data_IF_136202172968
#
_entry.id   IF_136202172968
#
_cell.length_a   1.000
_cell.length_b   1.000
_cell.length_c   1.000
_cell.angle_alpha   90.00
_cell.angle_beta   90.00
_cell.angle_gamma   90.00
#
_symmetry.space_group_name_H-M   'P 1'
#
loop_
_entity.id
_entity.type
_entity.pdbx_description
1 polymer ?
#
# COMPACT_ATOMS: atom_id res chain seq x y z
N UNK A 1 -15.10 -8.71 3.21
CA UNK A 1 -13.97 -7.92 1.77
C UNK A 1 -12.77 -9.33 2.25
N UNK A 2 -12.50 -10.33 1.15
CA UNK A 2 -10.95 -10.83 1.41
C UNK A 2 -10.19 -10.58 2.65
N UNK A 3 -9.70 -11.30 3.86
CA UNK A 3 -8.19 -10.00 4.84
C UNK A 3 -6.90 -9.41 3.65
N UNK A 4 -6.80 -10.78 2.94
CA UNK A 4 -5.39 -10.06 2.35
C UNK A 4 -5.83 -8.76 1.47
N UNK A 5 -6.60 -8.95 0.50
CA UNK A 5 -7.66 -7.17 -0.51
C UNK A 5 -7.11 -6.13 0.62
N UNK A 6 -7.78 -6.48 2.16
CA UNK A 6 -7.91 -5.25 2.60
C UNK A 6 -6.50 -5.20 3.07
N UNK A 7 -5.32 -6.04 3.41
CA UNK A 7 -4.41 -5.99 3.63
C UNK A 7 -3.37 -4.91 2.74
N UNK A 8 -3.62 -5.33 1.52
CA UNK A 8 -3.24 -4.95 0.56
C UNK A 8 -3.90 -2.93 -0.11
N UNK A 9 -5.25 -2.83 0.64
CA UNK A 9 -5.60 -1.74 0.43
C UNK A 9 -5.37 -1.00 1.56
N UNK A 10 -4.78 -1.29 2.86
CA UNK A 10 -4.06 -0.50 4.00
C UNK A 10 -2.94 0.29 3.48
N UNK A 11 -2.21 -0.89 2.68
CA UNK A 11 -0.56 -0.61 2.28
C UNK A 11 -0.20 -0.97 3.71
N UNK A 12 -0.13 -0.37 5.04
CA UNK A 12 0.69 -0.83 5.91
C UNK A 12 -0.09 -1.67 7.13
N UNK A 13 0.54 -2.66 7.93
CA UNK A 13 -0.18 -3.55 8.56
C UNK A 13 0.55 -3.21 9.60
N UNK A 14 0.69 -2.50 10.72
CA UNK A 14 1.43 -2.48 11.89
C UNK A 14 1.47 -3.76 13.08
N UNK A 15 2.75 -4.24 13.38
CA UNK A 15 3.08 -4.56 14.15
C UNK A 15 3.06 -4.44 15.24
N UNK A 16 1.89 -4.68 16.40
CA UNK A 16 2.02 -4.27 17.44
C UNK A 16 2.10 -5.28 18.44
N UNK A 17 2.92 -4.69 19.58
CA UNK A 17 3.12 -5.53 21.01
C UNK A 17 2.61 -5.19 22.19
N UNK A 18 1.86 -5.56 22.52
CA UNK A 18 1.02 -5.35 23.90
C UNK A 18 1.68 -5.51 25.08
N UNK A 19 1.96 -5.40 26.22
CA UNK A 19 1.72 -5.91 27.53
C UNK A 19 0.88 -5.66 27.73
N UNK A 20 -0.27 -4.93 28.13
CA UNK A 20 -1.13 -5.15 28.65
C UNK A 20 -2.95 -5.02 27.10
N UNK A 21 -3.60 -6.27 27.95
CA UNK A 21 -4.95 -6.15 26.81
C UNK A 21 -5.65 -4.77 26.85
N UNK A 22 -5.54 -4.41 27.89
CA UNK A 22 -6.61 -3.08 28.42
C UNK A 22 -6.00 -1.93 27.08
N UNK A 23 -4.90 -1.66 26.51
CA UNK A 23 -4.00 -0.81 25.52
C UNK A 23 -5.03 -1.27 24.36
N UNK A 24 -5.49 -2.52 23.96
CA UNK A 24 -5.64 -2.92 22.59
C UNK A 24 -6.77 -1.85 22.22
N UNK A 25 -8.14 -1.62 22.64
CA UNK A 25 -8.76 -0.57 22.23
C UNK A 25 -8.39 0.45 21.78
N UNK A 26 -7.93 1.02 22.46
CA UNK A 26 -7.34 2.48 22.35
C UNK A 26 -5.77 2.48 21.20
N UNK A 27 -5.35 2.01 21.66
CA UNK A 27 -4.13 1.15 19.97
C UNK A 27 -5.14 1.15 18.71
N UNK A 28 -6.68 0.25 18.49
CA UNK A 28 -7.15 0.02 17.49
C UNK A 28 -7.61 0.94 17.02
N UNK A 29 -8.09 2.08 17.84
CA UNK A 29 -8.58 3.31 17.65
C UNK A 29 -8.03 4.38 17.00
N UNK A 30 -6.59 4.64 17.35
CA UNK A 30 -5.58 5.18 17.09
C UNK A 30 -5.34 5.36 15.76
N UNK A 31 -5.25 3.68 15.35
CA UNK A 31 -4.76 3.41 14.03
C UNK A 31 -5.68 3.52 13.06
N UNK A 32 -7.22 3.34 14.01
CA UNK A 32 -8.49 3.74 13.16
C UNK A 32 -8.46 5.33 12.48
N UNK A 33 -8.33 5.82 13.19
CA UNK A 33 -8.42 7.63 13.36
C UNK A 33 -6.86 8.24 12.26
N UNK A 34 -5.91 7.49 12.07
CA UNK A 34 -5.02 7.67 11.31
C UNK A 34 -5.41 7.04 10.07
N UNK A 35 -6.45 6.63 9.39
CA UNK A 35 -6.91 5.49 7.99
C UNK A 35 -5.77 4.49 8.00
N UNK A 36 -5.25 3.84 8.83
CA UNK A 36 -5.04 1.93 9.31
C UNK A 36 -5.92 1.73 9.90
N UNK A 37 -6.66 0.36 8.88
CA UNK A 37 -8.10 -0.33 9.45
C UNK A 37 -7.31 -1.36 9.95
N UNK A 38 -5.91 -2.03 9.96
CA UNK A 38 -5.66 -3.12 10.31
C UNK A 38 -4.85 -3.38 11.18
N UNK A 39 -4.52 -4.47 11.57
CA UNK A 39 -3.46 -4.78 13.06
C UNK A 39 -2.63 -6.23 12.99
N UNK A 40 -1.73 -5.99 13.10
CA UNK A 40 -0.99 -7.14 13.57
C UNK A 40 -0.71 -7.62 14.94
N UNK A 41 -1.48 -8.17 15.77
CA UNK A 41 -1.28 -8.33 17.12
C UNK A 41 -0.31 -9.73 17.55
N UNK A 42 0.53 -9.54 17.60
CA UNK A 42 1.98 -10.63 17.92
C UNK A 42 1.81 -11.48 19.64
N UNK A 43 1.68 -12.39 19.32
CA UNK A 43 1.91 -13.66 20.36
C UNK A 43 3.49 -13.71 20.68
N UNK A 44 3.79 -12.14 21.04
CA UNK A 44 5.29 -12.14 21.80
C UNK A 44 4.98 -11.90 23.34
N UNK A 45 3.83 -12.03 23.84
CA UNK A 45 3.38 -11.29 25.47
C UNK A 45 2.02 -12.62 25.46
N UNK A 46 2.05 -12.60 26.79
CA UNK A 46 1.06 -12.99 27.29
C UNK A 46 -0.46 -12.33 26.71
N UNK A 47 -0.51 -10.87 26.68
CA UNK A 47 -1.46 -10.24 26.53
C UNK A 47 -2.26 -10.38 25.10
N UNK A 48 -1.76 -11.35 24.21
CA UNK A 48 -1.69 -11.22 23.04
C UNK A 48 -3.65 -11.40 22.71
N UNK A 49 -3.74 -13.15 23.04
CA UNK A 49 -5.40 -13.64 22.85
C UNK A 49 -6.24 -12.57 23.16
N UNK A 50 -6.39 -12.21 24.59
CA UNK A 50 -7.08 -11.09 25.58
C UNK A 50 -7.05 -9.90 24.51
N UNK A 51 -6.22 -9.35 24.28
CA UNK A 51 -6.08 -8.10 23.41
C UNK A 51 -6.69 -8.16 21.65
N UNK A 52 -6.47 -9.16 21.16
CA UNK A 52 -7.15 -9.89 20.25
C UNK A 52 -9.15 -9.89 20.32
N UNK A 53 -9.25 -10.45 21.37
CA UNK A 53 -10.68 -10.40 21.81
C UNK A 53 -11.27 -9.33 21.84
N UNK A 54 -10.54 -8.33 22.68
CA UNK A 54 -10.91 -6.98 22.58
C UNK A 54 -11.12 -6.05 21.83
N UNK A 55 -10.25 -6.13 20.92
CA UNK A 55 -10.12 -5.39 19.72
C UNK A 55 -11.25 -5.77 18.59
N UNK A 56 -11.64 -7.32 18.45
CA UNK A 56 -12.32 -8.17 17.56
C UNK A 56 -14.43 -7.95 18.05
N UNK A 57 -14.27 -7.67 19.52
CA UNK A 57 -15.47 -7.36 19.98
C UNK A 57 -15.66 -5.88 20.11
N UNK A 58 -14.71 -4.79 20.09
CA UNK A 58 -14.77 -3.45 19.90
C UNK A 58 -14.66 -2.60 18.61
N UNK A 59 -14.47 -3.03 18.05
CA UNK A 59 -14.03 -2.23 16.98
C UNK A 59 -13.83 -2.91 15.65
N UNK A 60 -15.07 -2.94 15.28
CA UNK A 60 -15.74 -3.98 14.19
C UNK A 60 -14.85 -3.25 12.50
N UNK A 61 -14.41 -1.80 12.60
CA UNK A 61 -14.49 -1.36 11.62
C UNK A 61 -12.26 -2.14 11.47
N UNK A 62 -11.76 -2.38 12.44
CA UNK A 62 -10.37 -2.84 12.33
C UNK A 62 -10.71 -4.55 11.85
N UNK A 63 -9.46 -4.78 11.35
CA UNK A 63 -9.59 -5.95 10.74
C UNK A 63 -8.00 -6.34 11.50
N UNK A 64 -8.54 -6.91 12.65
CA UNK A 64 -7.66 -7.73 14.05
C UNK A 64 -7.02 -8.99 13.49
N UNK A 65 -5.74 -9.09 13.12
CA UNK A 65 -4.54 -10.10 12.83
C UNK A 65 -4.03 -10.91 14.53
N UNK A 66 -3.25 -12.13 14.31
CA UNK A 66 -2.43 -12.78 15.32
C UNK A 66 -1.31 -12.66 14.37
N UNK A 67 0.03 -11.82 15.44
CA UNK A 67 1.32 -11.95 14.52
C UNK A 67 2.11 -12.83 15.46
N UNK A 68 3.72 -13.41 15.00
CA UNK A 68 4.40 -14.01 15.60
C UNK A 68 3.83 -15.58 16.17
N UNK A 69 2.78 -15.64 15.14
CA UNK A 69 1.91 -17.21 15.33
C UNK A 69 3.02 -18.31 15.05
N UNK A 70 3.90 -19.30 16.26
CA UNK A 70 4.81 -20.22 16.40
C UNK A 70 5.03 -22.09 16.42
N UNK A 71 3.25 -21.76 16.34
CA UNK A 71 2.38 -23.09 17.00
C UNK A 71 1.02 -23.24 16.42
N UNK A 72 0.98 -24.40 16.13
CA UNK A 72 -0.94 -24.71 15.65
C UNK A 72 -1.81 -24.46 16.64
N UNK A 73 -1.40 -24.29 18.04
CA UNK A 73 -1.89 -24.28 19.21
C UNK A 73 -2.39 -22.57 19.21
N UNK A 74 -1.23 -21.49 19.47
CA UNK A 74 -1.61 -20.15 18.97
C UNK A 74 -1.98 -20.00 18.24
N UNK A 75 -2.41 -20.70 16.86
CA UNK A 75 -2.73 -20.30 15.66
C UNK A 75 -4.49 -20.19 16.07
N UNK A 76 -5.04 -21.77 16.30
CA UNK A 76 -6.78 -21.23 16.80
C UNK A 76 -6.82 -20.84 17.80
N UNK A 77 -5.88 -20.49 18.84
CA UNK A 77 -6.45 -19.71 19.79
C UNK A 77 -6.22 -18.42 19.17
N UNK A 78 -5.67 -17.67 18.81
CA UNK A 78 -5.61 -16.66 17.73
C UNK A 78 -6.82 -16.34 17.09
N UNK A 79 -7.63 -17.65 16.55
CA UNK A 79 -8.68 -17.06 15.42
C UNK A 79 -10.35 -17.51 16.14
N UNK A 80 -10.32 -18.29 17.66
CA UNK A 80 -11.21 -18.31 18.61
C UNK A 80 -11.51 -16.79 19.09
N UNK A 81 -10.25 -16.15 19.65
CA UNK A 81 -10.43 -14.84 20.04
C UNK A 81 -10.40 -13.52 18.79
N UNK A 82 -10.72 -14.41 17.82
CA UNK A 82 -11.59 -13.00 16.85
C UNK A 82 -10.80 -12.38 15.48
N UNK A 83 -9.24 -13.26 15.37
CA UNK A 83 -8.31 -13.29 14.23
C UNK A 83 -8.95 -13.06 13.08
N UNK A 84 -8.97 -12.26 12.13
CA UNK A 84 -9.11 -13.07 10.57
C UNK A 84 -7.95 -12.93 9.87
N UNK A 85 -6.89 -12.82 10.46
CA UNK A 85 -5.36 -13.35 9.45
C UNK A 85 -4.37 -13.82 10.25
N UNK A 86 -3.77 -14.54 10.32
CA UNK A 86 -2.11 -15.28 10.56
C UNK A 86 -0.76 -14.60 9.90
N UNK A 87 -0.18 -14.17 11.05
CA UNK A 87 1.45 -14.16 10.62
C UNK A 87 2.02 -14.54 11.21
N UNK A 88 3.29 -15.32 10.13
CA UNK A 88 4.32 -16.56 11.10
C UNK A 88 5.85 -15.36 10.49
N UNK A 89 6.61 -15.99 11.93
CA UNK A 89 8.03 -15.29 11.12
C UNK A 89 8.53 -16.37 10.62
N UNK A 90 8.16 -17.25 10.38
CA UNK A 90 8.90 -18.73 9.31
C UNK A 90 7.40 -18.99 8.56
N UNK A 91 8.34 -20.52 7.93
CA UNK A 91 6.98 -21.12 7.26
C UNK A 91 6.89 -22.44 8.50
N UNK A 92 5.79 -22.53 8.77
CA UNK A 92 5.33 -23.87 9.40
C UNK A 92 4.13 -24.81 8.71
N UNK A 93 4.34 -25.80 8.23
CA UNK A 93 3.55 -26.55 6.86
C UNK A 93 2.38 -26.63 7.93
N UNK A 94 1.78 -27.20 9.08
CA UNK A 94 0.67 -27.57 10.09
C UNK A 94 -0.27 -26.48 10.28
N UNK A 95 0.89 -25.37 10.78
CA UNK A 95 0.05 -23.88 10.63
C UNK A 95 -0.50 -23.36 9.62
N UNK A 96 0.36 -23.76 7.92
CA UNK A 96 -0.15 -23.05 7.02
C UNK A 96 -1.15 -24.06 6.50
N UNK A 97 -1.62 -25.38 6.35
CA UNK A 97 -2.24 -26.10 5.84
C UNK A 97 -3.68 -26.15 6.69
N UNK A 98 -3.58 -25.97 8.15
CA UNK A 98 -4.70 -25.40 8.72
C UNK A 98 -5.56 -24.34 8.91
N UNK A 99 -4.97 -23.38 8.22
CA UNK A 99 -5.10 -22.36 7.86
C UNK A 99 -5.97 -22.31 6.66
N UNK A 100 -5.19 -22.81 5.64
CA UNK A 100 -5.45 -22.83 4.17
C UNK A 100 -7.18 -23.77 4.04
N UNK A 101 -7.00 -24.76 5.28
CA UNK A 101 -8.48 -25.55 5.30
C UNK A 101 -9.51 -25.25 6.14
N UNK A 102 -9.14 -24.30 6.95
CA UNK A 102 -10.08 -23.16 7.43
C UNK A 102 -10.84 -22.00 6.97
N UNK A 103 -10.16 -21.89 5.78
CA UNK A 103 -10.33 -20.74 5.19
C UNK A 103 -9.97 -19.25 6.03
N UNK A 104 -9.07 -19.42 6.53
CA UNK A 104 -8.18 -18.58 7.09
C UNK A 104 -7.10 -18.28 6.54
N UNK A 105 -6.90 -16.25 6.48
CA UNK A 105 -6.02 -15.91 5.60
C UNK A 105 -4.37 -15.82 6.22
N UNK A 106 -3.31 -16.19 5.61
CA UNK A 106 -2.23 -16.66 6.48
C UNK A 106 -0.94 -16.10 5.29
N UNK A 107 -0.42 -15.29 5.89
CA UNK A 107 0.96 -15.11 5.63
C UNK A 107 2.39 -15.32 6.04
N UNK A 108 3.07 -16.78 5.99
CA UNK A 108 4.37 -17.28 6.53
C UNK A 108 5.62 -16.35 6.12
N UNK A 109 6.26 -16.42 6.65
CA UNK A 109 7.65 -16.08 6.90
C UNK A 109 8.36 -17.16 5.80
N UNK A 110 8.65 -16.22 4.72
CA UNK A 110 9.29 -17.04 3.64
C UNK A 110 10.59 -16.24 2.98
N UNK A 111 11.68 -16.46 3.09
CA UNK A 111 13.19 -15.72 2.76
C UNK A 111 14.00 -16.63 1.44
N UNK A 112 13.76 -17.84 1.01
CA UNK A 112 14.21 -19.01 0.71
C UNK A 112 13.03 -19.35 -0.76
N UNK A 113 14.05 -19.53 -1.58
CA UNK A 113 13.25 -20.42 -2.58
C UNK A 113 12.36 -21.39 -2.39
N UNK A 114 13.27 -22.24 -1.25
CA UNK A 114 12.72 -23.43 -1.15
C UNK A 114 11.17 -23.39 -0.04
N UNK A 115 11.27 -22.45 0.82
CA UNK A 115 10.06 -21.80 1.76
C UNK A 115 9.14 -21.20 0.76
N UNK A 116 9.21 -20.58 -0.14
CA UNK A 116 8.44 -20.24 -1.29
C UNK A 116 8.12 -21.02 -1.92
N UNK A 117 8.35 -22.35 -2.63
CA UNK A 117 7.81 -23.39 -3.36
C UNK A 117 7.04 -23.73 -2.33
N UNK A 118 7.55 -24.58 -0.79
CA UNK A 118 6.70 -24.32 0.12
C UNK A 118 5.06 -23.95 0.40
N UNK A 119 5.16 -22.80 0.52
CA UNK A 119 4.05 -21.75 0.48
C UNK A 119 2.99 -22.06 -0.96
N UNK A 120 3.71 -22.12 -2.03
CA UNK A 120 2.85 -22.07 -3.44
C UNK A 120 2.09 -23.09 -3.44
N UNK A 121 2.83 -24.40 -3.15
CA UNK A 121 2.21 -25.93 -2.96
C UNK A 121 1.11 -26.05 -1.89
N UNK A 122 0.56 -24.88 -1.12
CA UNK A 122 -0.40 -24.77 -0.57
C UNK A 122 -1.44 -23.94 -0.91
N UNK A 123 -1.44 -23.57 -2.03
CA UNK A 123 -1.85 -22.29 -2.78
C UNK A 123 -1.34 -21.04 -2.29
N UNK A 124 -0.94 -20.61 -1.48
CA UNK A 124 -0.40 -19.64 -1.07
C UNK A 124 0.12 -18.34 -2.25
N UNK A 125 -0.07 -16.86 -2.83
CA UNK A 125 0.65 -16.31 -3.10
C UNK A 125 0.81 -14.93 -2.55
N UNK A 126 1.18 -14.79 -1.44
CA UNK A 126 1.26 -13.41 -0.21
C UNK A 126 2.23 -14.41 0.78
N UNK A 127 3.12 -13.53 0.81
CA UNK A 127 4.08 -14.13 1.92
C UNK A 127 5.26 -13.30 2.45
N UNK A 128 4.96 -13.07 3.78
CA UNK A 128 6.03 -12.59 4.96
C UNK A 128 7.48 -12.68 4.12
N UNK A 129 8.37 -11.05 4.29
CA UNK A 129 9.25 -11.20 3.93
C UNK A 129 9.75 -10.66 5.23
N UNK A 130 10.89 -11.65 6.42
CA UNK A 130 11.06 -10.83 7.29
C UNK A 130 12.72 -11.69 7.65
N UNK A 131 13.58 -10.45 8.49
CA UNK A 131 13.62 -9.44 8.34
C UNK A 131 14.18 -8.65 7.39
N UNK A 132 13.16 -7.96 6.41
CA UNK A 132 13.45 -7.73 5.42
C UNK A 132 14.60 -6.92 4.56
N UNK A 133 15.21 -6.00 5.37
CA UNK A 133 16.29 -5.41 5.82
C UNK A 133 17.56 -5.99 5.72
N UNK A 134 17.78 -7.00 6.39
CA UNK A 134 18.42 -8.11 6.94
C UNK A 134 18.48 -8.76 5.62
N UNK A 135 17.81 -9.49 5.28
CA UNK A 135 17.85 -10.28 3.89
C UNK A 135 17.84 -9.90 2.46
N UNK A 136 18.19 -8.41 2.23
CA UNK A 136 18.54 -7.59 1.23
C UNK A 136 17.54 -6.91 0.57
N UNK A 137 16.28 -6.81 1.48
CA UNK A 137 15.21 -5.59 0.82
C UNK A 137 14.73 -6.11 -0.62
N UNK A 138 14.13 -4.87 -0.85
CA UNK A 138 13.65 -5.09 -1.75
C UNK A 138 14.71 -6.05 -3.51
N UNK A 139 15.56 -5.40 -3.36
CA UNK A 139 16.63 -6.25 -3.98
C UNK A 139 16.21 -7.65 -4.35
N UNK A 140 16.50 -8.30 -2.91
CA UNK A 140 16.60 -9.92 -2.66
C UNK A 140 14.89 -10.31 -3.01
N UNK A 141 13.90 -9.56 -2.86
CA UNK A 141 12.49 -9.53 -3.59
C UNK A 141 12.06 -9.51 -4.74
N UNK A 142 12.60 -8.81 -5.34
CA UNK A 142 12.91 -8.98 -6.97
C UNK A 142 13.39 -9.53 -7.23
N UNK A 143 14.63 -9.88 -6.94
CA UNK A 143 15.53 -11.37 -7.32
C UNK A 143 14.69 -12.38 -7.25
N UNK A 144 13.76 -12.90 -6.42
CA UNK A 144 12.80 -13.65 -5.89
C UNK A 144 11.83 -13.64 -6.60
N UNK A 145 11.03 -12.65 -7.14
CA UNK A 145 9.99 -12.44 -7.86
C UNK A 145 10.13 -12.89 -8.99
N UNK A 146 11.26 -12.93 -9.80
CA UNK A 146 11.72 -13.36 -11.23
C UNK A 146 11.13 -14.83 -11.21
N UNK A 147 11.53 -15.98 -10.76
CA UNK A 147 11.02 -17.18 -11.41
C UNK A 147 10.17 -17.76 -10.58
N UNK A 148 9.18 -16.96 -9.26
CA UNK A 148 7.94 -17.27 -8.72
C UNK A 148 7.14 -16.45 -9.18
N UNK A 149 6.62 -16.30 -10.47
CA UNK A 149 5.32 -15.12 -10.90
C UNK A 149 4.33 -15.61 -10.27
N UNK A 150 3.62 -14.64 -10.04
CA UNK A 150 2.56 -14.40 -8.89
C UNK A 150 2.48 -13.87 -7.85
N UNK A 151 3.78 -14.55 -7.08
CA UNK A 151 3.80 -14.28 -5.42
C UNK A 151 4.39 -12.89 -5.05
N UNK A 152 3.63 -12.58 -4.17
CA UNK A 152 3.59 -10.84 -3.58
C UNK A 152 4.35 -11.36 -2.22
N UNK A 153 5.05 -10.17 -1.68
CA UNK A 153 5.69 -10.04 -0.06
C UNK A 153 5.12 -9.20 0.57
N UNK A 154 5.29 -9.07 1.95
CA UNK A 154 4.90 -8.52 3.03
C UNK A 154 5.85 -8.08 3.72
N UNK A 155 6.90 -6.97 3.24
CA UNK A 155 8.33 -7.10 4.04
C UNK A 155 8.33 -6.45 5.39
N UNK A 156 9.20 -6.90 6.02
CA UNK A 156 8.69 -6.69 7.38
C UNK A 156 10.29 -6.67 8.35
N UNK A 157 10.68 -5.15 8.91
CA UNK A 157 11.85 -5.17 9.51
C UNK A 157 12.39 -4.59 8.69
N UNK A 158 12.96 -3.02 9.28
CA UNK A 158 14.14 -2.21 8.09
C UNK A 158 12.88 -0.77 7.05
N UNK A 159 11.37 -1.64 6.74
CA UNK A 159 10.66 -0.67 5.99
C UNK A 159 10.11 0.56 7.56
N UNK A 160 10.22 1.84 7.01
CA UNK A 160 9.50 3.29 7.72
C UNK A 160 9.30 3.81 6.91
N UNK A 161 9.10 5.20 7.54
CA UNK A 161 7.86 6.39 6.68
C UNK A 161 9.29 7.14 5.27
N UNK A 162 10.29 6.87 5.55
CA UNK A 162 11.19 7.21 4.32
C UNK A 162 11.38 6.55 3.25
N UNK A 163 11.35 5.24 3.21
CA UNK A 163 11.38 4.39 2.30
C UNK A 163 10.71 3.12 1.83
N UNK A 164 9.14 3.54 2.80
CA UNK A 164 8.04 2.77 2.25
C UNK A 164 7.38 2.91 0.66
N UNK A 165 7.81 4.36 0.37
CA UNK A 165 6.99 4.84 -1.15
C UNK A 165 7.72 3.79 -2.17
N UNK A 166 8.78 3.22 -1.59
CA UNK A 166 9.53 2.51 -2.74
C UNK A 166 9.31 0.94 -3.15
N UNK A 167 9.14 0.33 -1.87
CA UNK A 167 8.31 -0.70 -1.43
C UNK A 167 6.99 -1.00 -2.26
N UNK A 168 5.77 -0.13 -2.09
CA UNK A 168 4.77 0.14 -2.25
C UNK A 168 4.77 0.54 -3.98
N UNK A 169 5.36 1.03 -4.37
CA UNK A 169 6.02 1.75 -6.01
C UNK A 169 6.63 -0.18 -6.43
N UNK A 170 6.87 -0.73 -5.69
CA UNK A 170 7.46 -2.41 -6.59
C UNK A 170 6.32 -3.40 -6.81
N UNK A 171 5.65 -4.10 -7.84
CA UNK A 171 4.80 -4.60 -8.17
C UNK A 171 4.69 -6.08 -7.59
N UNK A 172 5.68 -6.48 -6.69
CA UNK A 172 5.73 -7.91 -6.37
C UNK A 172 5.31 -7.52 -4.81
N UNK A 173 5.16 -6.10 -4.15
CA UNK A 173 5.23 -6.16 -2.88
C UNK A 173 3.26 -5.94 -2.72
N UNK A 174 2.72 -6.78 -1.40
CA UNK A 174 1.42 -6.32 -1.49
C UNK A 174 0.65 -6.02 -0.16
N UNK A 175 1.80 -5.55 0.64
CA UNK A 175 1.58 -4.06 1.55
C UNK A 175 3.26 -4.58 2.46
N UNK A 176 3.12 -3.32 3.07
CA UNK A 176 4.69 -3.34 4.76
C UNK A 176 4.24 -3.82 5.68
N UNK A 177 4.98 -4.25 6.72
CA UNK A 177 4.62 -4.75 8.04
C UNK A 177 5.63 -3.68 8.92
N UNK A 178 5.25 -3.30 9.97
CA UNK A 178 5.99 -2.49 10.58
C UNK A 178 5.81 -2.06 12.48
N UNK A 179 6.59 -1.53 12.90
CA UNK A 179 5.97 -1.23 14.65
C UNK A 179 6.41 0.02 14.39
N UNK A 180 6.88 0.92 13.42
CA UNK A 180 6.79 2.27 13.79
C UNK A 180 6.16 3.35 13.27
N UNK A 181 4.86 2.71 12.87
CA UNK A 181 3.80 3.68 13.15
C UNK A 181 3.17 3.10 14.49
N UNK A 182 3.32 2.20 15.13
CA UNK A 182 2.79 2.39 16.49
C UNK A 182 3.65 1.56 17.70
N UNK A 183 4.51 2.31 18.09
CA UNK A 183 5.58 2.21 18.70
C UNK A 183 5.21 1.78 20.28
N UNK A 184 5.73 0.25 20.56
CA UNK A 184 5.96 -0.08 22.08
C UNK A 184 5.63 1.03 23.07
N UNK A 185 6.84 1.79 23.18
CA UNK A 185 6.57 2.55 23.95
C UNK A 185 5.98 3.40 24.20
N UNK A 186 5.27 3.84 23.02
CA UNK A 186 4.00 4.98 22.62
C UNK A 186 3.12 4.80 22.87
N UNK A 187 2.73 3.35 23.06
CA UNK A 187 1.31 2.64 23.08
C UNK A 187 0.77 2.54 25.14
N UNK A 188 2.53 1.95 25.61
CA UNK A 188 2.96 2.18 27.16
C UNK A 188 2.51 3.45 28.19
N UNK A 189 2.79 4.19 27.18
CA UNK A 189 2.69 6.04 27.27
C UNK A 189 1.56 6.39 27.52
N UNK A 190 0.70 5.72 26.69
CA UNK A 190 -0.70 6.22 25.91
C UNK A 190 -0.65 7.07 25.46
N UNK A 191 0.40 7.58 24.41
CA UNK A 191 0.58 8.52 23.14
C UNK A 191 -0.21 8.09 22.02
N UNK A 192 -1.50 8.07 22.01
CA UNK A 192 -2.58 7.63 20.81
C UNK A 192 -2.42 8.62 20.07
N UNK A 193 -2.46 9.69 20.10
CA UNK A 193 -2.43 10.84 19.08
C UNK A 193 -1.05 10.90 18.44
N UNK A 194 -0.15 10.58 19.02
CA UNK A 194 1.18 10.15 17.80
C UNK A 194 1.18 8.82 17.00
N UNK A 195 0.58 8.15 17.69
CA UNK A 195 -0.17 6.57 16.83
C UNK A 195 -0.99 7.32 15.57
N UNK A 196 -1.55 7.93 15.89
CA UNK A 196 -2.06 8.76 14.93
C UNK A 196 -1.75 9.05 13.78
N UNK A 197 -0.83 10.35 14.01
CA UNK A 197 0.34 11.20 13.61
C UNK A 197 0.98 9.80 12.53
N UNK A 198 1.58 9.28 13.14
CA UNK A 198 2.77 8.31 12.62
C UNK A 198 2.12 7.80 11.49
N UNK A 199 0.65 7.11 11.81
CA UNK A 199 -0.35 6.32 10.19
C UNK A 199 -0.65 7.27 9.23
N UNK A 200 -0.80 8.48 9.71
CA UNK A 200 -1.13 9.34 8.65
C UNK A 200 -0.09 9.95 7.53
N UNK A 201 1.00 9.93 8.44
CA UNK A 201 2.27 10.24 7.45
C UNK A 201 2.58 9.22 7.07
N UNK A 202 2.78 7.55 7.43
CA UNK A 202 3.02 6.63 6.88
C UNK A 202 2.30 6.41 5.47
N UNK A 203 0.55 6.31 5.89
CA UNK A 203 0.00 6.13 4.85
C UNK A 203 0.34 7.04 3.68
N UNK A 204 0.31 8.63 4.32
CA UNK A 204 0.89 9.44 3.00
C UNK A 204 2.20 9.65 2.32
N UNK A 205 3.11 8.90 2.84
CA UNK A 205 4.07 8.56 2.57
C UNK A 205 4.24 7.29 1.10
N UNK A 206 3.19 5.74 1.71
CA UNK A 206 3.11 5.19 0.64
C UNK A 206 2.11 6.20 -0.78
N UNK A 207 1.64 6.26 -0.18
CA UNK A 207 0.30 7.41 -1.18
C UNK A 207 1.59 8.24 -2.36
N UNK A 208 2.53 8.82 -1.91
CA UNK A 208 3.73 9.59 -2.57
C UNK A 208 3.03 10.72 -3.67
N UNK A 209 1.57 11.49 -3.28
CA UNK A 209 1.07 11.45 -3.81
C UNK A 209 2.13 13.60 -4.30
N UNK A 210 2.31 13.87 -5.59
CA UNK A 210 3.35 14.73 -6.02
C UNK A 210 2.73 15.38 -7.70
N UNK A 211 2.82 16.09 -7.64
CA UNK A 211 2.27 17.20 -9.16
C UNK A 211 3.29 16.38 -9.84
N UNK A 212 2.90 16.18 -11.15
CA UNK A 212 3.83 15.35 -12.40
C UNK A 212 3.91 16.13 -13.27
N UNK A 213 2.56 16.70 -13.94
CA UNK A 213 2.68 18.03 -14.76
C UNK A 213 1.63 18.24 -15.32
N UNK A 214 1.34 19.82 -15.52
CA UNK A 214 -0.25 20.56 -16.02
C UNK A 214 -0.29 20.53 -17.61
N UNK A 215 -1.25 19.62 -18.00
CA UNK A 215 -1.81 19.73 -19.47
C UNK A 215 -2.29 21.02 -19.85
N UNK A 216 -1.78 21.17 -20.95
CA UNK A 216 -2.31 22.82 -21.55
C UNK A 216 -3.29 21.89 -22.86
N UNK A 217 -4.64 22.35 -22.95
CA UNK A 217 -5.34 22.21 -24.36
C UNK A 217 -4.91 23.23 -25.38
N UNK A 218 -4.76 22.77 -26.49
CA UNK A 218 -4.77 23.58 -27.53
C UNK A 218 -5.60 23.13 -29.27
N UNK A 219 -5.98 23.64 -30.11
CA UNK A 219 -7.19 23.78 -30.96
C UNK A 219 -6.35 22.45 -32.15
N UNK A 220 -4.86 23.18 -32.47
CA UNK A 220 -4.30 22.28 -32.49
C UNK A 220 -3.01 22.25 -32.62
N UNK A 221 -1.65 21.15 -33.95
CA UNK A 221 -0.51 20.95 -33.17
C UNK A 221 0.02 22.20 -33.37
N UNK A 222 -0.33 23.40 -34.94
CA UNK A 222 0.45 24.60 -34.86
C UNK A 222 0.47 25.60 -33.76
N UNK A 223 -0.83 25.39 -32.80
CA UNK A 223 -1.36 26.63 -31.30
C UNK A 223 -0.22 25.62 -30.56
N UNK A 224 0.00 24.23 -30.45
CA UNK A 224 0.51 23.59 -29.40
C UNK A 224 2.20 24.14 -29.47
N UNK A 225 2.80 24.19 -31.28
CA UNK A 225 4.08 24.43 -31.35
C UNK A 225 4.13 25.99 -30.86
N UNK A 226 3.09 27.02 -31.16
CA UNK A 226 3.40 28.25 -30.57
C UNK A 226 3.74 28.67 -29.22
N UNK A 227 2.55 27.95 -27.87
CA UNK A 227 2.57 27.48 -27.02
C UNK A 227 4.01 27.38 -26.30
N UNK A 228 4.67 26.28 -27.05
CA UNK A 228 6.17 25.52 -26.57
C UNK A 228 6.87 26.27 -26.92
N UNK A 229 7.10 27.01 -28.38
CA UNK A 229 8.59 27.76 -28.66
C UNK A 229 8.38 28.75 -27.83
N UNK A 230 6.97 29.94 -27.59
CA UNK A 230 6.95 30.66 -26.63
C UNK A 230 7.79 30.24 -25.08
N UNK A 231 7.26 29.50 -24.87
CA UNK A 231 8.06 28.56 -23.17
C UNK A 231 9.35 27.98 -24.04
N UNK A 232 9.64 28.21 -24.50
CA UNK A 232 11.27 27.69 -24.58
C UNK A 232 11.90 29.15 -24.59
N UNK A 233 11.45 30.11 -25.53
CA UNK A 233 11.93 31.57 -25.63
C UNK A 233 11.87 32.32 -23.95
N UNK A 234 10.85 32.24 -23.57
CA UNK A 234 11.13 32.89 -22.12
C UNK A 234 11.75 32.33 -21.21
N UNK A 235 12.12 31.13 -21.01
CA UNK A 235 12.46 30.14 -19.89
C UNK A 235 13.42 28.87 -20.21
N UNK A 236 14.00 29.30 -21.97
CA UNK A 236 14.91 28.07 -21.49
C UNK A 236 14.12 26.97 -21.57
N UNK A 237 13.11 26.69 -21.59
CA UNK A 237 12.45 25.11 -21.56
C UNK A 237 12.74 23.99 -22.55
N UNK A 238 13.24 22.89 -22.66
CA UNK A 238 13.62 22.08 -23.71
C UNK A 238 12.23 21.62 -24.43
N UNK A 239 12.32 21.85 -25.47
CA UNK A 239 10.77 20.86 -26.20
C UNK A 239 10.60 19.66 -26.75
N UNK A 240 10.10 18.96 -26.31
CA UNK A 240 9.91 17.58 -26.97
C UNK A 240 8.57 17.33 -27.57
N UNK A 241 8.80 17.02 -29.06
CA UNK A 241 7.70 16.98 -29.91
C UNK A 241 6.88 15.15 -29.50
N UNK A 242 6.25 14.47 -29.52
CA UNK A 242 5.60 13.70 -29.06
C UNK A 242 4.26 13.73 -30.22
N UNK A 243 3.26 12.51 -30.01
CA UNK A 243 2.64 12.26 -31.59
C UNK A 243 0.76 12.74 -30.72
N UNK A 244 0.32 13.25 -29.73
CA UNK A 244 -0.88 13.62 -29.08
C UNK A 244 -0.21 14.98 -28.64
N UNK A 245 0.60 15.34 -28.05
CA UNK A 245 1.21 16.07 -27.13
C UNK A 245 2.89 16.34 -27.90
N UNK A 246 3.16 17.70 -26.85
CA UNK A 246 4.43 18.21 -26.91
C UNK A 246 4.56 18.28 -25.47
N UNK A 247 6.05 18.27 -24.96
CA UNK A 247 6.37 18.60 -23.53
C UNK A 247 7.34 19.73 -23.38
N UNK A 248 7.15 21.05 -23.06
CA UNK A 248 8.02 22.13 -22.73
C UNK A 248 8.77 21.92 -21.16
N UNK A 249 9.65 21.59 -21.59
CA UNK A 249 10.17 20.58 -20.09
C UNK A 249 9.84 19.24 -19.48
N UNK A 250 9.60 18.63 -18.11
CA UNK A 250 8.77 17.52 -17.72
C UNK A 250 7.94 17.85 -17.26
N UNK A 251 7.65 19.46 -17.18
CA UNK A 251 6.40 19.75 -16.11
C UNK A 251 5.10 20.54 -16.76
N UNK A 252 5.53 20.74 -18.11
CA UNK A 252 4.25 21.29 -19.07
C UNK A 252 4.18 20.64 -20.25
N UNK A 253 3.14 20.14 -20.67
CA UNK A 253 2.29 18.99 -21.57
C UNK A 253 1.39 19.90 -21.61
N UNK A 254 1.33 20.03 -23.64
CA UNK A 254 0.95 21.21 -24.46
C UNK A 254 0.18 20.03 -25.36
N UNK A 255 -1.22 20.12 -25.15
CA UNK A 255 -1.78 18.83 -26.19
C UNK A 255 -2.24 19.37 -27.49
N UNK A 256 -1.67 18.93 -28.32
CA UNK A 256 -2.18 18.77 -29.86
C UNK A 256 -3.66 19.14 -30.38
N UNK A 257 -4.46 18.47 -29.54
CA UNK A 257 -5.88 18.83 -29.77
C UNK A 257 -6.26 18.89 -28.31
N UNK A 258 -7.81 19.68 -28.30
CA UNK A 258 -8.67 19.47 -27.12
C UNK A 258 -8.73 18.18 -26.71
N UNK A 259 -8.69 17.77 -25.07
CA UNK A 259 -8.70 16.50 -24.76
C UNK A 259 -9.83 16.98 -23.38
N UNK A 260 -9.43 15.79 -22.51
CA UNK A 260 -10.42 15.74 -21.59
C UNK A 260 -9.85 17.58 -20.46
N UNK A 261 -11.19 17.56 -19.78
CA UNK A 261 -10.77 19.54 -19.14
C UNK A 261 -10.83 20.58 -20.16
N UNK A 262 -11.61 21.26 -19.80
CA UNK A 262 -11.59 22.49 -20.17
C UNK A 262 -10.19 23.10 -20.71
N UNK A 263 -9.93 23.41 -19.31
CA UNK A 263 -8.66 23.74 -19.54
C UNK A 263 -7.17 23.04 -19.54
N UNK A 264 -7.37 21.52 -19.49
CA UNK A 264 -6.49 20.65 -20.04
C UNK A 264 -6.71 20.09 -18.94
N UNK A 265 -5.24 19.43 -18.47
CA UNK A 265 -5.65 18.01 -17.63
C UNK A 265 -3.99 18.47 -16.01
N UNK A 266 -4.45 17.77 -15.17
CA UNK A 266 -3.46 17.35 -13.85
C UNK A 266 -3.22 16.50 -13.78
N UNK A 267 -1.93 15.96 -14.08
CA UNK A 267 -1.43 14.78 -13.62
C UNK A 267 -0.78 14.52 -12.50
N UNK A 268 -0.97 13.56 -11.88
CA UNK A 268 -0.46 13.80 -10.11
C UNK A 268 -0.18 12.21 -10.03
N UNK A 269 1.04 12.45 -9.62
CA UNK A 269 2.01 10.54 -9.64
C UNK A 269 1.88 10.39 -7.98
N UNK A 270 1.80 9.20 -8.14
CA UNK A 270 1.36 8.10 -6.79
C UNK A 270 2.44 6.44 -6.92
N UNK A 271 2.74 6.21 -5.50
CA UNK A 271 3.53 5.30 -6.09
C UNK A 271 2.65 3.81 -6.24
N UNK A 272 1.53 3.93 -5.98
CA UNK A 272 0.51 3.09 -6.61
C UNK A 272 -0.63 3.57 -7.14
N UNK A 273 -1.67 3.14 -8.13
CA UNK A 273 -2.62 4.35 -8.88
C UNK A 273 -3.52 3.23 -7.82
N UNK A 274 -3.81 2.27 -8.27
CA UNK A 274 -4.44 1.21 -7.35
C UNK A 274 -4.94 1.71 -5.56
N UNK A 275 -3.86 1.81 -5.20
CA UNK A 275 -4.09 2.64 -3.65
C UNK A 275 -4.63 3.77 -3.17
N UNK A 276 -3.84 4.06 -4.32
CA UNK A 276 -4.75 5.76 -4.25
C UNK A 276 -5.87 5.73 -4.90
N UNK A 277 -6.34 5.23 -6.19
CA UNK A 277 -7.80 5.07 -6.41
C UNK A 277 -8.57 4.35 -5.43
N UNK A 278 -8.32 3.51 -4.76
CA UNK A 278 -8.87 3.04 -3.20
C UNK A 278 -9.10 4.18 -2.15
N UNK A 279 -8.17 5.01 -2.08
CA UNK A 279 -7.75 5.80 -0.87
C UNK A 279 -8.68 7.24 -1.69
N UNK A 280 -8.92 7.91 -2.48
CA UNK A 280 -8.81 8.87 -2.87
C UNK A 280 -11.18 8.31 -3.25
N UNK A 281 -11.27 7.27 -2.97
CA UNK A 281 -12.97 6.22 -3.07
C UNK A 281 -13.39 7.09 -1.85
N UNK A 282 -12.54 6.58 -0.56
CA UNK A 282 -12.77 6.66 1.00
C UNK A 282 -13.24 7.89 0.98
N UNK A 283 -12.63 9.00 0.48
CA UNK A 283 -13.17 10.75 0.03
C UNK A 283 -13.71 11.00 -0.59
N UNK A 284 -14.92 10.07 -1.12
CA UNK A 284 -15.76 10.56 -2.34
C UNK A 284 -15.15 10.93 -3.73
N UNK A 285 -14.24 10.80 -4.02
CA UNK A 285 -13.46 11.08 -5.25
C UNK A 285 -13.76 9.20 -5.89
N UNK A 286 -14.75 9.73 -6.82
CA UNK A 286 -14.46 8.10 -7.83
C UNK A 286 -13.47 8.56 -9.18
N UNK A 287 -12.72 7.48 -10.21
CA UNK A 287 -11.91 7.11 -10.93
C UNK A 287 -13.64 7.19 -12.19
N UNK A 288 -12.82 7.32 -13.42
CA UNK A 288 -13.41 6.75 -14.71
C UNK A 288 -13.03 5.67 -15.55
N UNK A 289 -13.34 4.48 -15.09
CA UNK A 289 -12.83 3.16 -15.01
C UNK A 289 -12.44 3.11 -16.83
N UNK A 290 -12.86 3.66 -17.99
CA UNK A 290 -12.89 3.38 -18.82
C UNK A 290 -11.23 4.49 -19.43
N UNK A 291 -11.24 5.16 -18.37
CA UNK A 291 -9.87 5.79 -18.87
C UNK A 291 -8.59 4.77 -18.25
N UNK A 292 -8.73 3.92 -17.60
CA UNK A 292 -7.90 3.21 -16.53
C UNK A 292 -6.89 2.21 -17.72
N UNK A 293 -5.63 2.44 -17.69
CA UNK A 293 -4.62 1.75 -18.37
C UNK A 293 -3.69 0.72 -17.67
N UNK A 294 -3.89 -0.28 -18.25
CA UNK A 294 -2.75 -1.00 -17.69
C UNK A 294 -1.66 -1.51 -18.14
N UNK A 295 -0.08 -1.82 -17.23
CA UNK A 295 0.94 -2.31 -17.91
C UNK A 295 1.37 -3.92 -17.17
N UNK A 296 1.27 -4.73 -17.22
CA UNK A 296 1.76 -6.07 -16.84
C UNK A 296 0.90 -6.23 -15.49
N UNK A 297 -0.46 -5.96 -16.04
CA UNK A 297 -1.60 -5.92 -15.03
C UNK A 297 -1.93 -4.94 -13.83
N UNK A 298 -0.53 -4.20 -13.98
CA UNK A 298 -0.83 -3.18 -12.96
C UNK A 298 -1.17 -1.89 -13.47
N UNK A 299 -2.27 -1.20 -12.70
CA UNK A 299 -3.13 0.14 -12.97
C UNK A 299 -1.96 1.41 -13.37
N UNK A 300 -1.63 2.03 -14.58
CA UNK A 300 -0.94 2.80 -14.72
C UNK A 300 -1.23 4.27 -15.05
N UNK A 301 -2.33 4.41 -14.84
CA UNK A 301 -3.12 5.63 -15.17
C UNK A 301 -4.74 5.75 -14.77
N UNK A 302 -5.61 6.05 -14.41
CA UNK A 302 -6.95 6.31 -13.67
C UNK A 302 -7.17 8.29 -14.09
N UNK A 303 -8.19 8.25 -14.61
CA UNK A 303 -8.56 9.94 -14.63
C UNK A 303 -9.92 9.85 -13.31
N UNK A 304 -9.99 10.90 -12.50
CA UNK A 304 -10.80 11.07 -11.88
C UNK A 304 -12.10 11.22 -12.53
N UNK A 305 -13.46 11.07 -11.84
CA UNK A 305 -14.62 11.88 -12.60
C UNK A 305 -15.01 13.52 -12.69
N UNK A 306 -14.01 13.72 -11.20
CA UNK A 306 -14.38 14.80 -11.13
C UNK A 306 -13.16 16.00 -11.34
N UNK A 307 -13.76 17.20 -12.22
CA UNK A 307 -12.51 18.22 -12.45
C UNK A 307 -12.44 19.24 -11.33
N UNK A 308 -11.01 19.63 -11.79
CA UNK A 308 -10.69 21.01 -10.12
C UNK A 308 -10.48 22.34 -11.42
N UNK A 309 -11.22 23.17 -11.24
CA UNK A 309 -11.00 24.40 -11.74
C UNK A 309 -10.94 24.12 -13.33
N UNK A 310 -12.15 23.46 -13.76
CA UNK A 310 -11.97 23.21 -15.39
C UNK A 310 -10.69 21.92 -15.85
N UNK A 311 -10.11 21.42 -14.98
CA UNK A 311 -8.89 20.80 -15.05
C UNK A 311 -9.55 19.57 -14.92
N UNK A 312 -9.60 18.67 -15.59
CA UNK A 312 -9.33 17.04 -15.71
C UNK A 312 -8.16 16.60 -14.48
N UNK A 313 -8.03 15.74 -13.80
CA UNK A 313 -7.39 15.13 -13.05
C UNK A 313 -7.03 13.92 -13.34
N UNK A 314 -5.49 13.15 -13.56
CA UNK A 314 -5.60 11.92 -13.22
C UNK A 314 -3.89 11.42 -12.76
N UNK A 315 -4.06 9.95 -12.16
CA UNK A 315 -3.19 9.49 -11.48
C UNK A 315 -2.26 9.06 -12.58
N UNK A 316 -1.30 9.02 -12.16
CA UNK A 316 -0.15 8.36 -12.78
C UNK A 316 1.11 7.68 -11.58
N UNK A 317 1.16 6.29 -12.66
CA UNK A 317 2.14 5.65 -11.57
C UNK A 317 3.58 5.94 -11.81
N UNK A 318 4.35 6.07 -10.47
CA UNK A 318 5.90 6.45 -10.59
C UNK A 318 6.85 5.11 -11.44
#
# INVERSE_FOLDING_TARGET
MDSLKRLAASAVVPVVVLDDAKDAVATAKALLAGGVDVMEITFRTAAAADSIKAVAESCPDMLVGAGTVITLEQCKKAVECGAKFIVAPGFDEEVVRWCVENGVAVTPGCVTPTEIMAAMKLGLNVVKFFPAGVYGGLSAMKALSGPFGGIKFIPTGGVNTQNIGEFIAAPFIHAVGGSWVCPKADIAAGSFEKITKLCKEARAAALGFEVAHIGVNCEDAAAASAVCEKLNEAFDLPVKDGNSSMFASSGIEVMKTMFKGKNGHIAIRTNSVELAVAELAKKGFAYDESSAKYKNGRMTVAYLKDEFGGFAVHLLQK
#
